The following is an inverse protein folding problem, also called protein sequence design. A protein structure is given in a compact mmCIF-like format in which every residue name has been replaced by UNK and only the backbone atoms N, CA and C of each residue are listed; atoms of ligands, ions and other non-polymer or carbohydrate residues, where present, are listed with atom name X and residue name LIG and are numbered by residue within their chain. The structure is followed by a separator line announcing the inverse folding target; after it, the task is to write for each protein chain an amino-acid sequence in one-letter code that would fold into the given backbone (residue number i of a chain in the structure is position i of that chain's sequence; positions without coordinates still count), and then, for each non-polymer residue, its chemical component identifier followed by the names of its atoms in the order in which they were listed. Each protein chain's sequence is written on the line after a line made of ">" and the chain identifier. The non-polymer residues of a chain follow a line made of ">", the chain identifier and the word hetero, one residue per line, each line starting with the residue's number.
data_IF_180517693554
#
_entry.id   IF_180517693554
#
_cell.length_a   1.000
_cell.length_b   1.000
_cell.length_c   1.000
_cell.angle_alpha   90.00
_cell.angle_beta   90.00
_cell.angle_gamma   90.00
#
_symmetry.space_group_name_H-M   'P 1'
#
loop_
_entity.id
_entity.type
_entity.pdbx_description
1 polymer ?
#
# COMPACT_ATOMS: atom_id res chain seq x y z
N UNK A 1 -2.13 -4.18 14.96
CA UNK A 1 -3.01 -4.95 13.60
C UNK A 1 -3.86 -4.79 12.73
N UNK A 2 -4.12 -2.98 13.17
CA UNK A 2 -4.66 -2.66 11.94
C UNK A 2 -3.87 -2.53 10.57
N UNK A 3 -2.87 -2.25 10.38
CA UNK A 3 -1.53 -2.38 9.24
C UNK A 3 -1.23 -3.29 8.77
N UNK A 4 -0.87 -4.38 9.70
CA UNK A 4 -0.80 -5.72 9.23
C UNK A 4 -1.65 -6.99 8.26
N UNK A 5 -2.92 -6.30 8.83
CA UNK A 5 -4.22 -6.65 7.93
C UNK A 5 -4.05 -5.65 6.56
N UNK A 6 -4.14 -4.63 6.56
CA UNK A 6 -4.06 -3.78 5.43
C UNK A 6 -3.10 -4.10 4.18
N UNK A 7 -1.87 -4.71 4.93
CA UNK A 7 -0.87 -5.14 4.13
C UNK A 7 -1.13 -6.34 3.39
N UNK A 8 -1.65 -7.24 4.40
CA UNK A 8 -2.12 -8.49 3.68
C UNK A 8 -2.63 -8.84 2.72
N UNK A 9 -4.26 -7.81 2.85
CA UNK A 9 -5.21 -7.68 1.76
C UNK A 9 -4.65 -7.09 0.55
N UNK A 10 -3.57 -6.18 0.51
CA UNK A 10 -3.05 -5.14 -0.93
C UNK A 10 -1.86 -6.60 -1.48
N UNK A 11 -1.10 -6.98 -0.60
CA UNK A 11 -0.21 -7.82 -1.27
C UNK A 11 -1.11 -9.05 -2.36
N UNK A 12 -2.47 -9.56 -1.52
CA UNK A 12 -3.03 -10.55 -1.63
C UNK A 12 -3.94 -10.35 -3.31
N UNK A 13 -3.77 -7.89 -3.33
CA UNK A 13 -4.42 -8.02 -4.52
C UNK A 13 -3.15 -7.78 -5.58
N UNK A 14 -2.44 -8.02 -5.27
CA UNK A 14 -1.65 -7.58 -6.22
C UNK A 14 -0.81 -6.29 -5.82
N UNK A 15 -1.06 -5.55 -5.02
CA UNK A 15 -0.52 -4.09 -4.80
C UNK A 15 0.47 -3.89 -3.73
N UNK A 16 1.39 -2.91 -4.09
CA UNK A 16 2.64 -2.61 -3.06
C UNK A 16 2.33 -1.92 -2.35
N UNK A 17 2.30 -1.80 -0.80
CA UNK A 17 2.74 -0.87 0.31
C UNK A 17 3.55 -0.16 0.23
N UNK A 18 3.91 1.02 0.55
CA UNK A 18 4.93 1.95 1.45
C UNK A 18 4.86 3.10 2.49
N UNK A 19 5.43 3.19 3.45
CA UNK A 19 5.42 4.09 4.64
C UNK A 19 6.42 5.01 4.25
N UNK A 20 6.65 6.05 4.74
CA UNK A 20 7.37 7.25 4.60
C UNK A 20 7.00 8.05 5.52
N UNK A 21 7.97 8.51 6.44
CA UNK A 21 7.68 9.07 7.92
C UNK A 21 8.33 9.96 8.68
N UNK A 22 7.88 11.43 8.52
CA UNK A 22 8.60 12.49 9.12
C UNK A 22 8.31 12.79 10.24
N UNK A 23 9.11 12.61 11.21
CA UNK A 23 8.76 12.97 12.96
C UNK A 23 8.50 14.00 13.00
N UNK A 24 7.34 14.75 14.02
CA UNK A 24 6.75 15.76 13.66
C UNK A 24 6.09 16.51 12.70
N UNK A 25 6.22 15.62 11.72
CA UNK A 25 5.24 16.41 10.55
C UNK A 25 4.29 15.15 10.42
N UNK A 26 4.36 13.77 10.27
CA UNK A 26 3.14 12.69 9.68
C UNK A 26 3.62 11.91 8.96
N UNK A 27 2.98 10.83 9.02
CA UNK A 27 3.03 9.46 7.67
C UNK A 27 2.66 9.78 6.65
N UNK A 28 3.07 9.56 5.83
CA UNK A 28 2.60 9.10 4.20
C UNK A 28 2.62 7.90 4.38
N UNK A 29 1.20 7.57 3.54
CA UNK A 29 1.22 5.76 3.44
C UNK A 29 0.66 5.71 1.95
N UNK A 30 0.96 4.98 1.10
CA UNK A 30 0.93 4.66 -0.45
C UNK A 30 0.76 3.54 -0.75
N UNK A 31 -0.04 3.16 -1.64
CA UNK A 31 -0.83 1.89 -1.83
C UNK A 31 -0.89 1.65 -3.43
N UNK A 32 -0.10 1.24 -4.00
CA UNK A 32 -0.41 1.01 -5.44
C UNK A 32 -0.44 -0.26 -6.15
N UNK A 33 -1.73 0.22 -6.87
CA UNK A 33 -2.30 -0.95 -7.29
C UNK A 33 -1.96 -1.49 -8.84
N UNK A 34 -1.70 -2.49 -9.09
CA UNK A 34 -1.52 -2.81 -10.56
C UNK A 34 -2.55 -2.77 -11.27
N UNK A 35 -2.14 -1.74 -12.40
CA UNK A 35 -3.11 -1.33 -13.84
C UNK A 35 -3.93 -2.59 -14.28
N UNK A 36 -5.21 -2.45 -14.14
CA UNK A 36 -6.21 -3.66 -15.08
C UNK A 36 -5.84 -3.70 -16.47
N UNK A 37 -4.85 -2.79 -17.19
CA UNK A 37 -4.35 -2.93 -18.80
C UNK A 37 -3.49 -4.06 -19.29
N UNK A 38 -3.03 -4.51 -18.13
CA UNK A 38 -2.03 -5.41 -18.54
C UNK A 38 -2.44 -6.67 -19.01
N UNK A 39 -3.69 -6.95 -19.03
CA UNK A 39 -4.66 -8.15 -19.82
C UNK A 39 -5.56 -7.82 -20.65
N UNK A 40 -5.76 -6.56 -21.51
CA UNK A 40 -6.19 -6.31 -22.94
C UNK A 40 -5.92 -6.40 -24.22
#
# INVERSE_FOLDING_TARGET
>A
LGLAIVKHAAERMGAEITLLSEPGVGTTVTVLFPDDAADA
#
